data_IF_742505597713
#
_entry.id   IF_742505597713
#
_cell.length_a   1.000
_cell.length_b   1.000
_cell.length_c   1.000
_cell.angle_alpha   90.00
_cell.angle_beta   90.00
_cell.angle_gamma   90.00
#
_symmetry.space_group_name_H-M   'P 1'
#
loop_
_entity.id
_entity.type
_entity.pdbx_description
1 polymer ?
#
# COMPACT_ATOMS: atom_id res chain seq x y z
N UNK A 1 -34.62 -25.13 0.60
CA UNK A 1 -33.76 -25.90 1.68
C UNK A 1 -32.31 -25.48 1.57
N UNK A 2 -31.39 -25.12 2.47
CA UNK A 2 -30.04 -24.34 2.42
C UNK A 2 -29.07 -25.15 2.11
N UNK A 3 -28.90 -25.97 2.09
CA UNK A 3 -28.02 -27.32 2.17
C UNK A 3 -28.34 -28.40 1.81
N UNK A 4 -27.68 -30.20 1.74
CA UNK A 4 -27.68 -31.54 1.88
C UNK A 4 -28.22 -31.90 3.34
N UNK A 5 -28.04 -31.31 4.35
CA UNK A 5 -28.59 -31.54 5.77
C UNK A 5 -29.89 -31.18 5.78
N UNK A 6 -30.39 -29.69 5.24
CA UNK A 6 -31.44 -29.50 5.57
C UNK A 6 -33.00 -30.56 4.74
N UNK A 7 -32.38 -30.82 3.58
CA UNK A 7 -32.89 -31.89 2.41
C UNK A 7 -33.12 -33.08 3.49
N UNK A 8 -31.83 -33.50 3.69
CA UNK A 8 -31.64 -34.87 4.15
C UNK A 8 -32.51 -35.13 5.88
N UNK A 9 -32.86 -33.98 6.72
CA UNK A 9 -33.66 -33.65 7.76
C UNK A 9 -35.01 -33.46 7.09
N UNK A 10 -35.31 -32.76 6.25
CA UNK A 10 -37.00 -33.03 6.06
C UNK A 10 -37.12 -34.33 5.40
N UNK A 11 -36.21 -34.95 4.39
CA UNK A 11 -36.28 -36.28 4.24
C UNK A 11 -37.32 -37.20 5.26
N UNK A 12 -36.04 -36.84 6.98
CA UNK A 12 -36.73 -38.09 7.79
C UNK A 12 -37.81 -37.71 8.63
N UNK A 13 -38.66 -36.36 8.40
CA UNK A 13 -40.10 -35.99 8.17
C UNK A 13 -40.98 -37.08 7.64
N UNK A 14 -40.96 -37.54 6.41
CA UNK A 14 -41.65 -38.46 5.62
C UNK A 14 -42.64 -39.28 6.36
N UNK A 15 -44.06 -39.42 6.09
CA UNK A 15 -44.87 -40.48 6.55
C UNK A 15 -43.73 -41.60 6.27
N UNK A 16 -43.37 -42.61 7.68
CA UNK A 16 -42.53 -43.72 7.31
C UNK A 16 -43.57 -45.12 6.59
N UNK A 17 -44.76 -45.14 7.40
CA UNK A 17 -45.60 -46.36 6.66
C UNK A 17 -46.19 -45.98 5.07
N UNK A 18 -45.73 -44.72 4.52
CA UNK A 18 -45.71 -44.49 3.25
C UNK A 18 -44.69 -44.44 2.02
N UNK A 19 -43.41 -43.93 3.03
CA UNK A 19 -42.36 -43.57 2.07
C UNK A 19 -40.90 -44.26 2.48
N UNK A 20 -41.42 -45.21 3.23
CA UNK A 20 -40.18 -45.48 4.38
C UNK A 20 -39.35 -46.51 3.33
N UNK A 21 -39.47 -47.41 2.58
CA UNK A 21 -38.68 -48.06 1.90
C UNK A 21 -38.54 -47.29 0.58
N UNK A 22 -39.28 -46.32 0.02
CA UNK A 22 -38.75 -45.33 -0.94
C UNK A 22 -37.36 -44.57 -0.30
N UNK A 23 -37.88 -44.15 1.10
CA UNK A 23 -36.61 -43.67 1.27
C UNK A 23 -35.42 -44.26 1.23
N UNK A 24 -35.26 -45.57 2.17
CA UNK A 24 -34.60 -46.24 1.98
C UNK A 24 -33.58 -46.83 1.27
N UNK A 25 -34.62 -46.83 -0.04
CA UNK A 25 -33.78 -46.86 -1.69
C UNK A 25 -33.21 -45.72 -2.65
N UNK A 26 -34.03 -44.57 -2.63
CA UNK A 26 -33.57 -43.08 -3.28
C UNK A 26 -33.14 -42.65 -2.69
N UNK A 27 -33.25 -42.28 -1.51
CA UNK A 27 -32.17 -41.22 -0.76
C UNK A 27 -31.16 -40.25 -1.23
N UNK A 28 -30.19 -41.52 -1.56
CA UNK A 28 -28.68 -40.90 -2.14
C UNK A 28 -28.95 -40.21 -3.15
N UNK A 29 -29.85 -40.90 -4.21
CA UNK A 29 -30.39 -40.30 -5.60
C UNK A 29 -30.79 -39.50 -5.59
N UNK A 30 -31.76 -38.89 -4.62
CA UNK A 30 -32.14 -37.59 -4.53
C UNK A 30 -31.22 -36.40 -3.95
N UNK A 31 -30.28 -36.97 -2.48
CA UNK A 31 -29.47 -35.88 -2.46
C UNK A 31 -28.13 -35.87 -3.51
N UNK A 32 -27.96 -36.53 -4.67
CA UNK A 32 -26.75 -36.46 -6.15
C UNK A 32 -27.55 -36.01 -6.90
N UNK A 33 -28.87 -35.61 -7.13
CA UNK A 33 -30.01 -34.80 -8.10
C UNK A 33 -29.88 -33.36 -7.58
N UNK A 34 -29.77 -33.13 -6.04
CA UNK A 34 -29.77 -31.79 -5.24
C UNK A 34 -28.33 -31.25 -5.16
N UNK A 35 -27.26 -32.25 -5.40
CA UNK A 35 -26.02 -31.39 -5.55
C UNK A 35 -25.70 -31.55 -6.83
N UNK A 36 -26.31 -31.71 -7.58
CA UNK A 36 -26.11 -32.33 -9.43
C UNK A 36 -26.40 -30.30 -9.34
N UNK A 37 -27.82 -30.40 -9.46
CA UNK A 37 -28.70 -28.89 -9.13
C UNK A 37 -28.09 -27.41 -8.70
N UNK A 38 -27.90 -27.91 -7.67
CA UNK A 38 -26.98 -26.63 -6.85
C UNK A 38 -25.36 -26.39 -6.85
N UNK A 39 -24.86 -27.25 -7.02
CA UNK A 39 -22.98 -27.53 -7.25
C UNK A 39 -22.47 -27.25 -5.65
N UNK A 40 -23.18 -27.74 -4.37
CA UNK A 40 -22.27 -26.84 -3.29
C UNK A 40 -21.29 -27.74 -2.86
N UNK A 41 -20.65 -28.60 -3.64
CA UNK A 41 -18.79 -28.59 -3.40
C UNK A 41 -18.02 -27.93 -4.03
N UNK A 42 -18.51 -27.13 -5.16
CA UNK A 42 -17.76 -25.98 -5.77
C UNK A 42 -18.13 -24.83 -4.47
N UNK A 43 -19.11 -24.77 -3.66
CA UNK A 43 -18.59 -23.57 -2.49
C UNK A 43 -17.93 -23.37 -1.56
N UNK A 44 -17.02 -21.89 -2.13
CA UNK A 44 -15.54 -21.78 -1.74
C UNK A 44 -15.64 -21.33 -0.32
N UNK A 45 -17.40 -20.30 -0.20
CA UNK A 45 -17.52 -19.27 1.28
C UNK A 45 -18.44 -18.45 0.52
N UNK A 46 -19.02 -17.24 1.35
CA UNK A 46 -19.60 -15.95 0.44
C UNK A 46 -19.11 -15.59 -0.71
N UNK A 47 -17.77 -15.39 -0.95
CA UNK A 47 -17.28 -14.35 -1.87
C UNK A 47 -18.02 -14.35 -3.03
N UNK A 48 -18.18 -15.52 -3.33
CA UNK A 48 -19.34 -16.02 -4.42
C UNK A 48 -20.68 -15.61 -4.61
N UNK A 49 -21.09 -15.04 -3.60
CA UNK A 49 -22.84 -15.15 -3.55
C UNK A 49 -23.37 -13.99 -2.96
N UNK A 50 -22.67 -12.73 -2.78
CA UNK A 50 -22.58 -11.52 -2.52
C UNK A 50 -21.96 -10.18 -3.27
N UNK A 51 -22.52 -9.30 -3.23
CA UNK A 51 -22.02 -8.15 -4.20
C UNK A 51 -21.47 -6.75 -3.28
N UNK A 52 -20.59 -6.77 -2.11
CA UNK A 52 -20.42 -5.92 -1.54
C UNK A 52 -19.02 -6.55 -0.49
N UNK A 53 -18.19 -5.80 0.25
CA UNK A 53 -17.03 -6.55 0.42
C UNK A 53 -16.26 -7.05 0.41
N UNK A 54 -15.90 -8.23 0.34
CA UNK A 54 -14.53 -9.34 -0.47
C UNK A 54 -15.67 -10.11 -1.36
N UNK A 55 -17.45 -9.50 -2.14
CA UNK A 55 -17.72 -10.21 -3.04
C UNK A 55 -17.65 -10.05 -4.09
N UNK A 56 -18.24 -10.43 -5.23
CA UNK A 56 -18.37 -10.15 -6.89
C UNK A 56 -18.54 -8.74 -7.01
N UNK A 57 -17.28 -8.42 -7.65
CA UNK A 57 -17.30 -6.73 -8.39
C UNK A 57 -17.19 -6.11 -7.40
N UNK A 58 -16.62 -6.18 -6.19
CA UNK A 58 -15.80 -5.18 -5.27
C UNK A 58 -13.89 -5.51 -5.18
N UNK A 59 -13.97 -4.05 -5.24
CA UNK A 59 -12.36 -3.50 -4.87
C UNK A 59 -12.35 -3.92 -3.53
N UNK A 60 -11.38 -4.36 -3.15
CA UNK A 60 -11.15 -4.84 -1.61
C UNK A 60 -9.20 -4.05 -1.58
N UNK A 61 -9.42 -2.66 -1.49
CA UNK A 61 -8.04 -1.85 -1.49
C UNK A 61 -7.22 -1.81 -0.84
N UNK A 62 -7.46 -3.09 0.53
CA UNK A 62 -5.73 -3.44 1.72
C UNK A 62 -4.98 -4.29 0.19
N UNK A 63 -5.66 -5.63 -0.37
CA UNK A 63 -4.82 -5.92 -1.56
C UNK A 63 -4.84 -5.36 -2.69
N UNK A 64 -5.02 -4.31 -2.76
CA UNK A 64 -4.37 -3.42 -3.91
C UNK A 64 -3.20 -2.67 -3.82
N UNK A 65 -3.16 -2.40 -2.73
CA UNK A 65 -2.21 -1.63 -2.09
C UNK A 65 -1.22 -2.43 -1.54
N UNK A 66 -1.31 -3.87 -1.47
CA UNK A 66 -0.20 -5.09 -1.12
C UNK A 66 0.29 -5.19 -2.36
N UNK A 67 -0.75 -5.12 -3.49
CA UNK A 67 0.11 -5.29 -4.93
C UNK A 67 1.05 -4.12 -5.51
N UNK A 68 0.34 -2.87 -4.75
CA UNK A 68 1.16 -1.57 -4.89
C UNK A 68 2.59 -1.98 -4.73
N UNK A 69 2.81 -2.04 -3.19
CA UNK A 69 4.01 -2.76 -2.48
C UNK A 69 5.23 -3.86 -3.29
N UNK A 70 4.16 -5.15 -3.36
CA UNK A 70 4.97 -6.05 -3.99
C UNK A 70 5.47 -5.41 -5.57
N UNK A 71 4.71 -5.01 -6.75
CA UNK A 71 5.28 -3.73 -7.87
C UNK A 71 6.78 -3.03 -7.77
N UNK A 72 6.62 -2.44 -6.05
CA UNK A 72 7.50 -1.07 -5.77
C UNK A 72 8.95 -1.89 -5.61
N UNK A 73 8.46 -3.23 -4.77
CA UNK A 73 10.00 -4.57 -4.29
C UNK A 73 9.95 -4.75 -5.80
N UNK A 74 9.65 -5.49 -6.26
CA UNK A 74 9.69 -5.89 -7.94
C UNK A 74 10.46 -5.24 -8.75
N UNK A 75 10.26 -3.50 -8.72
CA UNK A 75 10.75 -3.30 -9.03
C UNK A 75 12.25 -2.58 -9.10
N UNK A 76 12.22 -2.53 -7.65
CA UNK A 76 13.58 -2.55 -6.95
C UNK A 76 14.88 -4.02 -7.29
N UNK A 77 14.24 -4.46 -7.20
CA UNK A 77 15.14 -6.13 -7.08
C UNK A 77 15.33 -6.00 -8.60
N UNK A 78 14.58 -5.89 -9.75
CA UNK A 78 15.45 -5.73 -10.68
C UNK A 78 15.99 -4.36 -11.53
N UNK A 79 16.33 -4.02 -11.00
CA UNK A 79 16.95 -2.24 -10.86
C UNK A 79 18.13 -2.69 -10.43
N UNK A 80 18.18 -3.45 -8.77
CA UNK A 80 19.54 -3.99 -8.35
C UNK A 80 20.13 -5.33 -9.19
N UNK A 81 19.38 -6.50 -9.71
CA UNK A 81 19.83 -7.11 -10.59
C UNK A 81 20.24 -6.79 -12.04
N UNK A 82 20.15 -5.54 -12.46
CA UNK A 82 21.08 -4.73 -13.44
C UNK A 82 19.90 -5.09 -14.60
N UNK A 83 18.87 -6.05 -14.50
CA UNK A 83 17.25 -5.86 -15.46
C UNK A 83 17.17 -4.82 -16.88
N UNK A 84 17.25 -5.26 -17.77
CA UNK A 84 16.75 -4.38 -18.99
C UNK A 84 15.87 -3.13 -19.12
N UNK A 85 15.99 -2.04 -19.24
CA UNK A 85 15.90 -0.94 -18.99
C UNK A 85 14.33 -0.85 -19.72
N UNK A 86 14.02 -1.42 -20.29
CA UNK A 86 12.25 -1.62 -20.90
C UNK A 86 11.45 -2.50 -20.07
N UNK A 87 12.14 -3.08 -19.30
CA UNK A 87 11.14 -3.95 -18.23
C UNK A 87 11.49 -3.41 -16.98
N UNK A 88 12.22 -2.70 -16.81
CA UNK A 88 12.46 -1.80 -15.68
C UNK A 88 10.89 -0.94 -15.58
N UNK A 89 10.80 0.00 -16.69
CA UNK A 89 10.28 1.09 -17.31
C UNK A 89 8.88 0.58 -17.30
N UNK A 90 8.24 -0.73 -17.65
CA UNK A 90 7.01 -1.48 -17.63
C UNK A 90 6.93 -1.39 -16.48
N UNK A 91 7.65 -1.96 -15.48
CA UNK A 91 6.86 -2.41 -13.69
C UNK A 91 7.09 -1.03 -12.97
N UNK A 92 7.64 -0.12 -13.75
CA UNK A 92 7.89 1.68 -12.80
C UNK A 92 6.25 1.98 -13.22
N UNK A 93 5.97 1.51 -15.11
CA UNK A 93 4.37 1.94 -15.23
C UNK A 93 3.66 1.28 -14.64
N UNK A 94 3.39 0.02 -14.64
CA UNK A 94 2.40 -0.37 -13.33
C UNK A 94 2.33 -0.23 -12.29
N UNK A 95 3.57 0.01 -11.52
CA UNK A 95 3.53 0.86 -10.02
C UNK A 95 2.65 1.94 -10.01
N UNK A 96 2.75 3.15 -10.88
CA UNK A 96 2.14 5.04 -11.30
C UNK A 96 0.61 4.14 -11.55
N UNK A 97 0.39 2.91 -12.54
CA UNK A 97 -0.82 2.76 -12.93
C UNK A 97 -1.84 2.36 -11.30
N UNK A 98 -1.65 1.33 -10.59
CA UNK A 98 -1.80 0.81 -9.51
C UNK A 98 -2.26 2.03 -8.43
N UNK A 99 -1.24 2.79 -8.58
CA UNK A 99 -1.12 4.22 -7.72
C UNK A 99 -1.89 4.65 -7.98
N UNK A 100 -2.36 5.33 -9.19
CA UNK A 100 -3.36 6.18 -9.66
C UNK A 100 -5.25 5.33 -9.55
N UNK A 101 -4.98 4.12 -9.63
CA UNK A 101 -6.08 3.02 -9.54
C UNK A 101 -6.63 3.70 -7.99
N UNK A 102 -5.52 3.34 -6.50
CA UNK A 102 -6.10 4.12 -5.35
C UNK A 102 -6.75 4.88 -5.20
N UNK A 103 -6.81 5.95 -5.87
CA UNK A 103 -7.92 7.01 -6.43
C UNK A 103 -7.58 8.00 -5.84
N UNK A 104 -6.36 8.60 -5.27
CA UNK A 104 -6.02 10.00 -4.36
C UNK A 104 -6.42 10.97 -5.32
N UNK A 105 -6.25 10.83 -6.89
CA UNK A 105 -6.59 12.08 -7.52
C UNK A 105 -7.95 11.98 -8.22
N UNK A 106 -8.75 10.99 -7.88
CA UNK A 106 -9.75 10.85 -8.60
C UNK A 106 -10.94 11.96 -7.70
N UNK A 107 -11.87 12.37 -8.63
CA UNK A 107 -12.84 13.50 -8.44
C UNK A 107 -13.94 12.76 -6.85
N UNK A 108 -14.35 13.97 -6.38
CA UNK A 108 -14.88 12.84 -5.06
C UNK A 108 -15.95 12.23 -5.47
N UNK A 109 -16.75 12.53 -6.62
CA UNK A 109 -17.97 11.70 -7.54
C UNK A 109 -17.50 10.33 -7.99
N UNK A 110 -16.47 10.00 -8.60
CA UNK A 110 -16.06 8.74 -8.70
C UNK A 110 -15.22 8.22 -7.96
N UNK A 111 -14.61 9.32 -6.72
CA UNK A 111 -14.07 8.00 -5.79
C UNK A 111 -15.95 7.63 -4.58
N UNK A 112 -16.25 8.75 -4.66
CA UNK A 112 -18.02 8.63 -3.64
C UNK A 112 -17.54 9.07 -2.19
N UNK A 113 -16.52 9.62 -1.90
CA UNK A 113 -16.02 10.13 -0.77
C UNK A 113 -14.89 11.33 -0.70
N UNK A 114 -14.20 12.06 0.41
CA UNK A 114 -13.14 12.64 -0.16
C UNK A 114 -11.96 11.66 -0.24
N UNK A 115 -11.53 12.03 -1.09
CA UNK A 115 -10.24 10.85 -2.01
C UNK A 115 -9.10 10.76 -0.89
N UNK A 116 -8.51 11.62 0.19
CA UNK A 116 -7.34 11.52 0.78
C UNK A 116 -7.80 10.75 1.87
N UNK A 117 -8.84 9.94 2.27
CA UNK A 117 -9.76 8.78 3.19
C UNK A 117 -9.42 7.81 2.62
N UNK A 118 -8.78 6.68 3.64
CA UNK A 118 -8.96 5.74 3.19
C UNK A 118 -10.12 4.73 3.37
N UNK A 119 -10.41 3.94 2.76
CA UNK A 119 -11.40 2.95 3.12
C UNK A 119 -11.17 1.50 2.62
N UNK A 120 -12.13 0.75 3.10
CA UNK A 120 -11.68 -1.16 3.03
C UNK A 120 -11.62 -1.62 1.75
N UNK A 121 -13.58 -1.01 0.68
CA UNK A 121 -14.03 -1.64 -0.30
C UNK A 121 -14.87 -0.24 -1.21
N UNK A 122 -14.52 -0.60 -1.97
CA UNK A 122 -15.58 -0.15 -3.16
C UNK A 122 -16.27 -1.17 -4.28
N UNK A 123 -17.69 -1.20 -4.05
CA UNK A 123 -18.50 -1.81 -4.66
C UNK A 123 -18.44 -1.47 -6.13
N UNK A 124 -19.22 -1.91 -6.55
CA UNK A 124 -19.15 -1.48 -8.80
C UNK A 124 -20.19 -0.76 -8.53
N UNK A 125 -21.05 -0.83 -8.51
CA UNK A 125 -22.25 0.14 -8.42
C UNK A 125 -22.48 1.38 -7.04
N UNK A 126 -21.38 1.75 -6.35
CA UNK A 126 -21.13 2.84 -5.19
C UNK A 126 -19.55 3.02 -5.13
N UNK A 127 -19.67 4.30 -4.23
CA UNK A 127 -19.03 5.13 -4.23
C UNK A 127 -17.77 3.75 -3.14
N UNK A 128 -16.73 4.74 -2.28
CA UNK A 128 -15.82 3.86 -1.53
C UNK A 128 -16.76 3.69 -0.25
N UNK A 129 -16.35 2.71 0.54
CA UNK A 129 -16.79 1.74 1.61
C UNK A 129 -16.29 1.76 3.30
N UNK A 130 -16.50 1.72 4.10
CA UNK A 130 -15.87 1.40 5.56
C UNK A 130 -14.68 2.34 5.73
N UNK A 131 -14.82 3.75 5.91
CA UNK A 131 -13.58 4.13 6.52
C UNK A 131 -12.58 4.70 7.40
N UNK A 132 -11.50 4.80 6.92
CA UNK A 132 -10.62 5.16 8.23
C UNK A 132 -9.53 3.48 8.42
N UNK A 133 -10.17 2.98 9.59
CA UNK A 133 -8.56 2.12 10.14
C UNK A 133 -8.80 0.65 9.37
N UNK A 134 -7.91 0.57 7.68
CA UNK A 134 -8.15 -0.22 6.89
C UNK A 134 -6.58 -1.02 6.84
N UNK A 135 -6.29 -1.90 6.84
CA UNK A 135 -5.06 -2.01 6.93
C UNK A 135 -4.31 -1.86 5.74
N UNK A 136 -4.89 -1.23 4.74
CA UNK A 136 -4.35 -0.43 3.21
C UNK A 136 -3.19 0.72 3.80
N UNK A 137 -3.60 1.29 5.18
CA UNK A 137 -2.63 2.49 5.21
C UNK A 137 -1.41 2.45 5.45
N UNK A 138 -1.40 0.64 6.08
CA UNK A 138 0.39 0.50 6.50
C UNK A 138 1.20 0.58 5.07
N UNK A 139 0.16 -0.45 3.80
CA UNK A 139 0.61 -0.34 2.76
C UNK A 139 1.37 0.41 2.28
N UNK A 140 0.39 1.32 2.17
CA UNK A 140 0.88 2.81 1.38
C UNK A 140 1.48 3.48 2.24
N UNK A 141 1.69 4.02 3.25
CA UNK A 141 2.99 4.22 4.35
C UNK A 141 4.21 4.03 3.94
N UNK A 142 4.36 2.11 4.11
CA UNK A 142 5.76 1.45 3.61
C UNK A 142 6.34 1.87 1.87
N UNK A 143 5.14 2.12 0.96
CA UNK A 143 5.33 2.10 -0.09
C UNK A 143 6.04 3.37 -0.80
N UNK A 144 4.96 4.57 -0.24
CA UNK A 144 5.50 5.88 0.26
C UNK A 144 6.87 6.41 0.37
N UNK A 145 7.42 5.66 1.26
CA UNK A 145 9.13 5.96 2.02
C UNK A 145 9.91 5.32 0.86
N UNK A 146 9.49 4.40 0.02
CA UNK A 146 10.18 3.57 -0.93
C UNK A 146 10.43 4.76 -2.08
N UNK A 147 9.13 5.18 -2.74
CA UNK A 147 9.03 6.32 -3.45
C UNK A 147 9.28 7.34 -3.47
N UNK A 148 9.92 7.48 -2.28
CA UNK A 148 10.78 9.05 -1.81
C UNK A 148 11.99 8.57 -1.79
N UNK A 149 12.36 7.51 -1.97
CA UNK A 149 13.69 6.90 -2.46
C UNK A 149 14.23 6.60 -0.60
N UNK A 150 13.56 6.27 0.38
CA UNK A 150 14.32 6.11 1.71
C UNK A 150 14.28 4.24 1.43
N UNK A 151 15.42 3.89 1.43
CA UNK A 151 16.11 2.63 1.56
C UNK A 151 16.76 1.94 3.04
N UNK A 152 16.90 0.98 3.67
CA UNK A 152 17.65 0.82 4.90
C UNK A 152 18.38 -0.42 4.54
N UNK A 153 20.13 -0.12 4.38
CA UNK A 153 20.87 -1.82 4.39
C UNK A 153 21.74 -1.56 4.95
N UNK A 154 22.51 -3.00 5.68
CA UNK A 154 23.43 -2.43 6.26
C UNK A 154 24.10 -1.75 7.43
N UNK A 155 22.51 -1.04 7.64
CA UNK A 155 22.88 -0.27 8.91
C UNK A 155 22.70 0.90 8.48
N UNK A 156 22.81 1.33 6.93
CA UNK A 156 22.72 2.73 6.56
C UNK A 156 21.63 3.14 5.81
N UNK A 157 21.23 4.09 5.58
CA UNK A 157 20.29 5.20 5.16
C UNK A 157 20.67 5.53 3.41
N UNK A 158 20.44 5.08 2.70
CA UNK A 158 20.47 5.23 1.08
C UNK A 158 18.85 5.68 0.70
N UNK A 159 19.70 6.78 -0.51
CA UNK A 159 18.66 7.61 -1.05
C UNK A 159 18.46 6.83 -2.36
N UNK A 160 17.52 5.85 -3.25
CA UNK A 160 17.11 5.88 -4.29
C UNK A 160 15.71 6.37 -4.93
N UNK A 161 16.10 7.53 -5.46
CA UNK A 161 14.86 8.19 -5.49
C UNK A 161 14.33 7.91 -7.08
N UNK A 162 14.71 6.33 -7.71
CA UNK A 162 14.30 6.57 -9.21
C UNK A 162 12.22 6.34 -9.27
N UNK A 163 11.84 5.98 -8.25
CA UNK A 163 10.70 5.88 -8.22
C UNK A 163 9.88 7.52 -7.77
N UNK A 164 10.40 8.40 -7.00
CA UNK A 164 10.51 9.37 -6.74
C UNK A 164 10.06 10.16 -8.50
N UNK A 165 8.55 10.71 -7.95
CA UNK A 165 8.20 11.46 -9.11
C UNK A 165 8.27 12.91 -9.47
N UNK A 166 9.02 13.42 -10.18
CA UNK A 166 9.65 14.66 -10.36
C UNK A 166 8.43 15.89 -9.97
N UNK A 167 7.09 15.82 -10.48
CA UNK A 167 5.85 16.71 -10.26
C UNK A 167 5.47 16.48 -8.90
N UNK A 168 6.12 15.96 -7.95
CA UNK A 168 5.99 16.23 -6.55
C UNK A 168 7.26 17.54 -5.69
N UNK A 169 8.16 17.53 -6.95
CA UNK A 169 8.68 18.81 -6.68
C UNK A 169 8.32 19.99 -6.41
N UNK A 170 9.03 21.09 -5.43
CA UNK A 170 7.81 22.45 -5.96
C UNK A 170 8.32 23.30 -6.77
N UNK A 171 7.18 23.79 -7.29
CA UNK A 171 7.86 24.48 -8.63
C UNK A 171 7.67 26.09 -7.87
N UNK A 172 7.16 26.91 -6.89
CA UNK A 172 7.00 27.80 -6.03
C UNK A 172 7.82 27.57 -4.29
N UNK A 173 8.15 28.67 -3.89
CA UNK A 173 8.27 28.65 -2.52
C UNK A 173 7.43 28.09 -1.46
N UNK A 174 7.70 27.10 -0.31
CA UNK A 174 6.58 26.88 0.52
C UNK A 174 7.41 27.10 2.09
N UNK A 175 6.36 26.78 2.93
CA UNK A 175 6.87 26.51 4.45
C UNK A 175 6.74 25.01 4.92
N UNK A 176 7.72 24.02 5.65
CA UNK A 176 7.30 22.94 5.50
C UNK A 176 7.38 23.04 7.52
N UNK A 177 6.46 22.90 7.65
CA UNK A 177 6.31 23.15 9.09
C UNK A 177 6.21 21.78 9.48
N UNK A 178 7.30 20.95 10.96
CA UNK A 178 7.21 20.00 11.37
C UNK A 178 7.46 19.98 12.50
N UNK A 179 7.01 18.96 13.25
CA UNK A 179 7.50 18.54 14.90
C UNK A 179 8.82 18.15 15.16
N UNK A 180 9.52 18.83 15.80
CA UNK A 180 10.95 18.22 15.99
C UNK A 180 11.27 17.31 16.82
N UNK A 181 12.39 16.09 17.38
CA UNK A 181 12.22 15.27 18.22
C UNK A 181 11.64 15.79 19.91
N UNK A 182 12.55 17.26 20.23
CA UNK A 182 12.08 17.75 21.27
C UNK A 182 10.17 18.38 21.44
N UNK A 183 9.40 18.00 20.17
CA UNK A 183 8.50 17.67 20.33
C UNK A 183 7.64 19.68 20.27
N UNK A 184 9.01 20.15 19.83
CA UNK A 184 8.29 21.66 19.17
C UNK A 184 8.28 21.52 17.80
N UNK A 185 7.10 22.86 17.72
CA UNK A 185 7.40 22.87 15.67
C UNK A 185 7.92 24.04 16.00
N UNK A 186 8.68 23.22 14.15
CA UNK A 186 9.55 23.85 13.57
C UNK A 186 8.85 24.54 12.20
N UNK A 187 9.21 25.64 11.40
CA UNK A 187 9.66 25.74 10.24
C UNK A 187 10.46 25.46 9.31
N UNK A 188 10.72 25.29 8.07
CA UNK A 188 11.66 25.37 7.35
C UNK A 188 11.40 25.97 6.13
N UNK A 189 12.09 26.97 4.99
CA UNK A 189 11.55 27.59 4.00
C UNK A 189 12.11 26.44 2.96
N UNK A 190 11.33 26.61 2.18
CA UNK A 190 11.40 25.43 1.00
C UNK A 190 11.28 26.58 -0.10
N UNK A 191 12.70 26.26 -1.42
CA UNK A 191 12.56 26.99 -2.16
C UNK A 191 11.89 25.90 -3.36
N UNK A 192 11.60 26.57 -4.76
CA UNK A 192 11.53 25.96 -5.96
C UNK A 192 12.85 25.56 -6.12
N UNK A 193 12.25 24.01 -6.78
CA UNK A 193 13.01 22.99 -6.89
C UNK A 193 13.44 21.65 -5.55
N UNK A 194 12.56 22.25 -4.15
CA UNK A 194 13.34 21.40 -3.34
C UNK A 194 11.54 20.82 -3.07
N UNK A 195 11.76 19.41 -2.01
CA UNK A 195 10.88 18.92 -1.58
C UNK A 195 10.88 18.49 0.04
N UNK A 196 10.40 18.71 0.97
CA UNK A 196 10.05 18.15 2.03
C UNK A 196 9.88 16.98 3.13
N UNK A 197 9.98 16.08 3.51
CA UNK A 197 9.61 14.81 4.45
C UNK A 197 10.73 14.78 5.73
N UNK A 198 9.76 14.08 6.23
CA UNK A 198 10.80 13.45 7.18
C UNK A 198 10.98 12.16 7.82
N UNK A 199 12.46 11.53 8.44
CA UNK A 199 12.80 9.82 8.55
C UNK A 199 12.87 9.93 10.29
N UNK A 200 12.57 9.34 10.84
CA UNK A 200 12.34 9.07 12.50
C UNK A 200 12.48 10.71 12.95
N UNK A 201 11.39 11.69 12.25
CA UNK A 201 11.23 13.20 13.12
C UNK A 201 12.76 14.11 12.79
N UNK A 202 13.67 13.52 11.80
CA UNK A 202 14.39 14.71 11.40
C UNK A 202 14.29 14.97 10.44
N UNK A 203 14.26 16.13 9.72
CA UNK A 203 13.48 16.69 8.40
C UNK A 203 14.41 16.35 7.47
N UNK A 204 14.10 15.89 6.35
CA UNK A 204 14.72 15.51 5.02
C UNK A 204 14.80 16.77 3.99
N UNK A 205 15.42 17.34 2.91
CA UNK A 205 15.19 18.41 2.18
C UNK A 205 16.20 17.71 0.88
N UNK A 206 14.99 17.28 -0.14
CA UNK A 206 16.00 16.94 -1.41
C UNK A 206 15.53 18.42 -2.18
N UNK A 207 16.61 18.42 -2.96
CA UNK A 207 17.05 20.10 -3.77
C UNK A 207 17.73 19.23 -4.73
N UNK A 208 16.76 19.31 -6.01
CA UNK A 208 17.80 19.24 -7.79
C UNK A 208 18.81 19.33 -7.71
N UNK A 209 19.83 19.34 -8.79
CA UNK A 209 21.14 19.52 -8.61
C UNK A 209 21.71 18.86 -9.41
N UNK A 210 22.58 19.30 -10.45
CA UNK A 210 23.80 18.37 -11.13
C UNK A 210 24.12 17.07 -10.92
N UNK A 211 24.73 17.05 -9.54
CA UNK A 211 25.14 15.90 -8.59
C UNK A 211 24.42 15.18 -7.55
N UNK A 212 24.53 14.24 -7.39
CA UNK A 212 23.89 13.51 -6.45
C UNK A 212 24.98 13.65 -5.10
N UNK A 213 24.44 13.72 -4.15
CA UNK A 213 24.99 13.69 -2.40
C UNK A 213 23.90 14.12 -1.70
N UNK A 214 24.66 13.93 -0.19
CA UNK A 214 24.31 13.93 0.93
C UNK A 214 24.85 14.78 2.06
N UNK A 215 24.51 15.97 2.75
CA UNK A 215 24.71 16.74 3.71
C UNK A 215 23.77 16.42 5.58
N UNK A 216 24.62 16.12 6.17
CA UNK A 216 23.97 16.20 7.22
C UNK A 216 24.91 17.00 8.35
N UNK A 217 23.62 17.78 8.77
CA UNK A 217 24.12 18.75 10.10
C UNK A 217 23.68 18.51 10.76
N UNK A 218 24.37 18.81 12.19
CA UNK A 218 24.17 18.59 13.48
C UNK A 218 24.01 19.16 14.25
N UNK A 219 23.35 19.29 15.63
CA UNK A 219 22.81 20.21 16.95
C UNK A 219 23.89 21.07 17.37
N UNK A 220 25.47 20.36 17.32
CA UNK A 220 26.30 21.49 17.38
C UNK A 220 26.98 22.09 16.80
N UNK A 221 26.13 22.53 15.53
CA UNK A 221 26.56 23.07 14.44
C UNK A 221 27.61 22.43 13.19
N UNK A 222 28.18 21.27 13.83
CA UNK A 222 29.26 20.56 13.07
C UNK A 222 28.37 20.28 11.08
N UNK A 223 29.10 20.19 10.50
CA UNK A 223 28.47 18.90 9.14
C UNK A 223 29.24 17.76 8.37
N UNK A 224 28.61 17.22 8.16
CA UNK A 224 29.01 15.71 7.56
C UNK A 224 28.63 15.74 6.25
N UNK A 225 29.37 16.08 4.73
CA UNK A 225 29.02 15.68 3.29
C UNK A 225 29.30 14.39 3.05
N UNK A 226 28.52 13.58 2.13
CA UNK A 226 29.06 12.48 1.32
C UNK A 226 28.71 12.38 -0.30
N UNK A 227 29.63 12.10 -0.84
CA UNK A 227 29.56 12.39 -2.26
C UNK A 227 28.97 11.21 -3.21
N UNK A 228 27.95 10.36 -2.00
CA UNK A 228 27.34 9.15 -2.61
C UNK A 228 25.80 9.88 -2.07
N UNK A 229 24.52 9.21 -2.15
CA UNK A 229 23.12 8.84 -1.62
C UNK A 229 23.11 7.81 -0.46
N UNK A 230 24.04 8.14 0.35
CA UNK A 230 23.83 7.32 1.20
C UNK A 230 24.54 8.21 2.72
N UNK A 231 23.67 7.85 3.73
CA UNK A 231 24.49 8.14 5.35
C UNK A 231 25.17 6.89 5.94
N UNK A 232 26.33 6.56 6.18
CA UNK A 232 26.91 5.42 7.22
C UNK A 232 26.66 5.21 8.16
N UNK A 233 26.93 3.78 8.90
CA UNK A 233 25.71 3.13 9.69
C UNK A 233 26.38 4.71 11.30
N UNK A 234 26.81 4.81 11.39
CA UNK A 234 26.62 5.55 12.82
C UNK A 234 26.00 6.59 13.00
N UNK A 235 25.75 7.22 11.81
CA UNK A 235 24.78 8.95 11.44
C UNK A 235 23.36 7.87 11.61
N UNK A 236 23.04 6.70 10.82
CA UNK A 236 22.06 6.55 10.43
C UNK A 236 21.71 5.38 11.69
N UNK A 237 22.09 5.00 12.56
CA UNK A 237 21.90 4.97 13.91
C UNK A 237 20.86 5.85 15.20
N UNK A 238 22.19 7.21 14.55
CA UNK A 238 21.57 8.27 15.81
C UNK A 238 20.15 8.96 15.38
N UNK A 239 19.81 8.54 13.95
CA UNK A 239 18.56 8.88 13.44
C UNK A 239 17.34 7.87 13.64
N UNK A 240 17.77 6.77 13.59
CA UNK A 240 17.15 5.22 14.26
C UNK A 240 16.34 5.50 15.70
N UNK A 241 17.67 5.67 16.61
CA UNK A 241 17.53 5.82 17.73
C UNK A 241 16.95 7.14 18.38
N UNK A 242 16.87 7.95 17.19
CA UNK A 242 15.82 9.76 17.82
C UNK A 242 17.03 10.55 18.64
N UNK A 243 18.50 10.08 18.78
CA UNK A 243 19.27 10.88 19.87
C UNK A 243 19.21 12.01 19.92
N UNK A 244 18.26 13.30 18.95
CA UNK A 244 18.63 14.73 18.90
C UNK A 244 19.68 15.10 18.21
N UNK A 245 20.97 14.62 17.92
CA UNK A 245 22.29 15.08 17.51
C UNK A 245 22.09 15.74 15.94
N UNK A 246 21.47 14.66 15.08
CA UNK A 246 20.66 15.22 13.90
C UNK A 246 19.57 16.35 13.30
N UNK A 247 20.19 17.42 13.19
CA UNK A 247 19.03 18.65 13.07
C UNK A 247 18.74 18.38 11.48
N UNK A 248 19.23 17.97 10.75
CA UNK A 248 18.51 18.05 9.10
C UNK A 248 19.23 16.97 8.24
N UNK A 249 18.88 16.34 7.42
CA UNK A 249 19.38 16.02 5.98
C UNK A 249 18.82 16.50 5.12
N UNK A 250 20.06 16.72 4.09
CA UNK A 250 19.40 17.86 2.62
C UNK A 250 20.65 16.64 1.89
N UNK A 251 19.75 16.74 1.20
CA UNK A 251 19.98 15.39 -0.14
C UNK A 251 19.66 16.35 -1.80
N UNK A 252 20.79 16.20 -2.16
CA UNK A 252 21.42 16.44 -3.82
C UNK A 252 20.46 15.68 -4.77
N UNK A 253 19.87 15.55 -5.81
CA UNK A 253 18.77 15.14 -6.66
C UNK A 253 18.75 14.94 -7.78
N UNK A 254 19.58 14.42 -8.49
CA UNK A 254 19.58 14.31 -10.08
C UNK A 254 17.71 13.73 -10.46
N UNK A 255 17.23 14.11 -11.71
CA UNK A 255 15.96 13.40 -12.08
C UNK A 255 15.85 13.45 -13.29
#
# INVERSE_FOLDING_TARGET
FNNADFLANAMETLDKDKYGDLLAAEKEQVLAIYEEMFDHKSYTGRSGTFYAYEGLGSIYWHMVSKLRLAVNECFFQAVSEGVDAGITGQLKAHYYEIKAGIGLYKSPEIYGAFPTDAYSHSVRDAGVKQPGMTGQVKEDVVARMTEVGVHIGNGEINFETRLLNQKEILEDTSVFSFINISGESQDIELSAGQLGFSLCQVPVIYSLSESEGVRVSFTDGTEQAFNKNNINADISRKIFSRTGEVLRIDVSVVL
#
